data_IF_013032109034
#
_entry.id   IF_013032109034
#
_cell.length_a   1.000
_cell.length_b   1.000
_cell.length_c   1.000
_cell.angle_alpha   90.00
_cell.angle_beta   90.00
_cell.angle_gamma   90.00
#
_symmetry.space_group_name_H-M   'P 1'
#
loop_
_entity.id
_entity.type
_entity.pdbx_description
1 polymer ?
#
# COMPACT_ATOMS: atom_id res chain seq x y z
N UNK A 1 -4.18 65.21 -6.98
CA UNK A 1 -2.62 64.62 -7.35
C UNK A 1 -2.40 63.39 -6.69
N UNK A 2 -1.89 62.19 -7.31
CA UNK A 2 -0.40 62.35 -7.58
C UNK A 2 0.22 62.22 -6.08
N UNK A 3 0.83 60.88 -5.96
CA UNK A 3 1.63 60.06 -6.64
C UNK A 3 2.28 58.50 -5.93
N UNK A 4 2.16 57.45 -6.29
CA UNK A 4 3.00 56.46 -6.35
C UNK A 4 4.73 57.18 -6.65
N UNK A 5 5.88 56.78 -6.20
CA UNK A 5 6.40 55.62 -5.72
C UNK A 5 7.14 54.79 -4.67
N UNK A 6 8.14 53.88 -3.92
CA UNK A 6 8.81 52.81 -4.79
C UNK A 6 9.02 51.62 -3.67
N UNK A 7 8.70 50.17 -3.99
CA UNK A 7 9.35 49.32 -5.06
C UNK A 7 11.35 49.28 -5.38
N UNK A 8 11.73 48.67 -4.41
CA UNK A 8 12.74 47.16 -4.68
C UNK A 8 12.75 46.11 -5.08
N UNK A 9 13.62 45.39 -6.01
CA UNK A 9 13.79 44.20 -6.88
C UNK A 9 14.80 43.02 -7.18
N UNK A 10 14.62 42.65 -6.99
CA UNK A 10 16.01 41.46 -7.21
C UNK A 10 15.46 40.51 -8.40
N UNK A 11 15.56 39.93 -9.25
CA UNK A 11 15.26 39.18 -10.20
C UNK A 11 16.32 37.79 -10.83
N UNK A 12 15.76 36.95 -11.40
CA UNK A 12 16.64 35.70 -12.29
C UNK A 12 17.58 34.55 -11.58
N UNK A 13 17.61 33.72 -12.16
CA UNK A 13 16.23 32.98 -13.33
C UNK A 13 15.11 31.78 -13.33
N UNK A 14 14.41 31.88 -13.72
CA UNK A 14 13.99 30.85 -14.52
C UNK A 14 14.83 31.10 -16.06
N UNK A 15 15.11 29.81 -16.78
CA UNK A 15 15.72 30.02 -18.08
C UNK A 15 14.61 29.20 -18.81
N UNK A 16 13.45 29.19 -19.28
CA UNK A 16 12.51 28.62 -20.64
C UNK A 16 13.06 29.24 -21.76
N UNK A 17 13.64 27.69 -22.86
CA UNK A 17 13.12 27.69 -23.82
C UNK A 17 11.65 28.18 -24.23
N UNK A 18 10.84 28.64 -25.26
CA UNK A 18 9.54 28.28 -25.78
C UNK A 18 9.59 27.30 -26.69
N UNK A 19 8.83 26.48 -26.78
CA UNK A 19 7.16 27.20 -27.73
C UNK A 19 6.00 27.02 -26.80
N UNK A 20 4.88 27.75 -26.96
CA UNK A 20 3.18 27.83 -27.49
C UNK A 20 2.82 26.75 -26.87
N UNK A 21 2.10 27.14 -25.87
CA UNK A 21 0.40 26.88 -25.64
C UNK A 21 -0.47 28.14 -24.57
N UNK A 22 -1.53 28.06 -24.67
CA UNK A 22 -2.44 28.91 -23.90
C UNK A 22 -3.86 28.53 -23.54
N UNK A 23 -3.76 27.93 -22.34
CA UNK A 23 -4.47 27.05 -21.92
C UNK A 23 -5.17 27.46 -20.61
N UNK A 24 -6.71 26.55 -19.97
CA UNK A 24 -6.93 26.91 -18.59
C UNK A 24 -6.39 25.49 -18.13
N UNK A 25 -6.66 25.30 -16.44
CA UNK A 25 -6.71 24.34 -15.66
C UNK A 25 -7.65 23.79 -15.76
N UNK A 26 -8.06 22.75 -16.74
CA UNK A 26 -8.83 21.98 -16.87
C UNK A 26 -8.75 20.53 -16.25
N UNK A 27 -9.73 19.53 -15.47
CA UNK A 27 -9.21 18.53 -15.27
C UNK A 27 -8.86 17.04 -16.50
N UNK A 28 -8.50 17.69 -17.47
CA UNK A 28 -8.49 16.81 -18.73
C UNK A 28 -7.15 16.06 -18.66
N UNK A 29 -6.26 16.93 -18.49
CA UNK A 29 -4.85 17.51 -18.60
C UNK A 29 -3.95 15.39 -18.07
N UNK A 30 -4.78 15.39 -17.08
CA UNK A 30 -4.34 14.23 -16.72
C UNK A 30 -5.05 12.80 -17.39
N UNK A 31 -6.16 13.17 -18.18
CA UNK A 31 -6.58 12.02 -18.51
C UNK A 31 -6.19 12.31 -20.32
N UNK A 32 -5.85 12.99 -20.58
CA UNK A 32 -5.23 12.94 -21.62
C UNK A 32 -3.59 12.12 -21.91
N UNK A 33 -2.92 12.67 -20.83
CA UNK A 33 -1.73 12.32 -20.63
C UNK A 33 -1.57 10.25 -20.33
N UNK A 34 -2.37 10.32 -19.82
CA UNK A 34 -2.70 8.68 -19.24
C UNK A 34 -3.13 7.69 -21.28
N UNK A 35 -3.85 8.39 -21.95
CA UNK A 35 -3.99 7.81 -22.92
C UNK A 35 -2.48 7.84 -23.81
N UNK A 36 -1.82 9.06 -23.71
CA UNK A 36 -0.62 9.22 -24.49
C UNK A 36 0.32 8.35 -24.08
N UNK A 37 0.67 8.45 -22.65
CA UNK A 37 1.73 6.78 -21.82
C UNK A 37 1.11 5.21 -22.57
N UNK A 38 -0.35 5.38 -22.64
CA UNK A 38 -1.27 4.08 -22.82
C UNK A 38 -0.69 3.42 -24.41
N UNK A 39 -0.41 4.33 -25.45
CA UNK A 39 -0.35 4.63 -26.62
C UNK A 39 0.99 3.85 -26.61
N UNK A 40 1.85 4.89 -25.94
CA UNK A 40 3.68 4.43 -26.34
C UNK A 40 3.97 3.08 -25.39
N UNK A 41 3.24 2.18 -24.81
CA UNK A 41 3.40 1.37 -24.27
C UNK A 41 3.45 -0.15 -25.11
N UNK A 42 2.37 0.22 -26.24
CA UNK A 42 1.59 -1.16 -26.75
C UNK A 42 2.88 -1.35 -27.99
N UNK A 43 3.83 -0.13 -28.14
CA UNK A 43 4.23 -0.93 -29.34
C UNK A 43 5.96 -1.67 -28.92
N UNK A 44 6.06 -1.95 -27.76
CA UNK A 44 7.17 -2.59 -27.02
C UNK A 44 7.03 -4.11 -25.51
N UNK A 45 6.08 -4.59 -26.07
CA UNK A 45 6.38 -5.67 -24.94
C UNK A 45 6.55 -7.26 -26.02
N UNK A 46 7.74 -7.87 -26.13
CA UNK A 46 7.84 -8.94 -26.24
C UNK A 46 8.25 -10.16 -25.05
N UNK A 47 7.64 -11.32 -24.99
CA UNK A 47 7.72 -12.17 -23.67
C UNK A 47 8.62 -11.88 -22.94
N UNK A 48 8.74 -11.97 -21.52
CA UNK A 48 9.37 -12.73 -20.25
C UNK A 48 8.64 -13.34 -19.31
N UNK A 49 7.96 -14.83 -19.13
CA UNK A 49 6.90 -15.22 -18.01
C UNK A 49 7.65 -15.21 -17.07
N UNK A 50 7.29 -13.99 -15.39
CA UNK A 50 7.72 -14.32 -14.20
C UNK A 50 6.89 -15.41 -13.52
N UNK A 51 7.89 -16.14 -13.48
CA UNK A 51 6.94 -17.35 -12.44
C UNK A 51 7.33 -17.31 -10.98
N UNK A 52 6.09 -17.27 -10.25
CA UNK A 52 5.96 -16.55 -9.05
C UNK A 52 6.91 -18.41 -8.29
N UNK A 53 7.53 -18.10 -7.34
CA UNK A 53 8.36 -19.39 -6.44
C UNK A 53 8.05 -18.45 -5.13
N UNK A 54 7.58 -19.88 -4.10
CA UNK A 54 7.22 -19.21 -2.74
C UNK A 54 8.02 -20.58 -1.58
N UNK A 55 8.60 -20.38 -0.62
CA UNK A 55 9.45 -20.82 0.69
C UNK A 55 7.86 -21.84 1.09
N UNK A 56 8.55 -23.17 1.11
CA UNK A 56 7.91 -24.12 1.42
C UNK A 56 9.00 -24.32 2.72
N UNK A 57 8.35 -24.46 4.12
CA UNK A 57 8.87 -25.27 4.90
C UNK A 57 8.16 -26.57 5.44
N UNK A 58 9.23 -28.18 5.40
CA UNK A 58 8.62 -29.17 5.49
C UNK A 58 8.61 -29.24 7.07
N UNK A 59 7.95 -30.46 7.34
CA UNK A 59 7.24 -30.42 8.55
C UNK A 59 8.74 -30.92 9.89
N UNK A 60 9.85 -31.40 9.22
CA UNK A 60 11.30 -31.49 10.11
C UNK A 60 11.70 -29.95 10.34
N UNK A 61 11.58 -29.02 9.83
CA UNK A 61 12.16 -27.70 9.67
C UNK A 61 13.29 -27.45 8.71
N UNK A 62 12.94 -28.21 7.35
CA UNK A 62 13.70 -28.27 5.94
C UNK A 62 13.16 -27.24 5.45
N UNK A 63 14.09 -26.27 4.70
CA UNK A 63 12.80 -25.29 3.97
C UNK A 63 13.59 -26.03 2.21
N UNK A 64 12.64 -25.71 1.39
CA UNK A 64 12.50 -26.29 0.25
C UNK A 64 11.58 -25.22 -0.47
N UNK A 65 12.40 -24.63 -1.87
CA UNK A 65 11.60 -23.90 -2.92
C UNK A 65 11.08 -24.81 -3.64
N UNK A 66 9.81 -24.58 -4.16
CA UNK A 66 8.65 -24.90 -5.06
C UNK A 66 8.22 -24.43 -5.96
N UNK A 67 7.82 -24.46 -6.90
CA UNK A 67 7.46 -23.43 -8.33
C UNK A 67 6.01 -24.65 -8.92
N UNK A 68 5.34 -23.62 -9.22
CA UNK A 68 3.61 -23.93 -9.43
C UNK A 68 4.14 -24.50 -10.51
N UNK A 69 3.19 -25.82 -11.48
CA UNK A 69 2.71 -26.26 -12.27
C UNK A 69 1.32 -26.25 -12.47
N UNK A 70 1.10 -25.78 -13.86
CA UNK A 70 -0.37 -25.69 -14.46
C UNK A 70 -1.32 -27.10 -13.94
N UNK A 71 -2.36 -26.82 -13.65
CA UNK A 71 -3.18 -27.95 -14.06
C UNK A 71 -4.85 -27.21 -13.95
N UNK A 72 -5.69 -27.79 -14.99
CA UNK A 72 -6.79 -26.28 -15.14
C UNK A 72 -7.90 -27.57 -15.16
N UNK A 73 -8.81 -27.19 -14.45
CA UNK A 73 -10.13 -27.64 -15.06
C UNK A 73 -11.37 -26.63 -14.66
N UNK A 74 -12.33 -26.21 -15.88
CA UNK A 74 -13.62 -26.26 -16.06
C UNK A 74 -14.78 -26.98 -15.39
N UNK A 75 -15.63 -27.00 -14.70
CA UNK A 75 -16.75 -26.58 -15.93
C UNK A 75 -18.28 -25.85 -14.39
N UNK A 76 -18.85 -24.89 -15.41
CA UNK A 76 -20.58 -24.83 -15.26
C UNK A 76 -21.19 -24.56 -13.63
N UNK A 77 -21.39 -23.21 -13.69
CA UNK A 77 -22.26 -23.06 -12.48
C UNK A 77 -23.38 -21.96 -12.33
N UNK A 78 -23.93 -21.63 -13.40
CA UNK A 78 -24.91 -20.34 -13.58
C UNK A 78 -25.70 -20.36 -12.43
N UNK A 79 -25.77 -18.94 -12.12
CA UNK A 79 -26.79 -18.80 -11.66
C UNK A 79 -27.12 -17.19 -11.79
N UNK A 80 -27.71 -16.51 -12.06
CA UNK A 80 -27.63 -14.89 -11.82
C UNK A 80 -28.74 -14.22 -11.39
N UNK A 81 -28.53 -13.59 -10.20
CA UNK A 81 -29.49 -12.46 -9.89
C UNK A 81 -29.01 -10.94 -9.89
N UNK A 82 -29.63 -10.63 -10.49
CA UNK A 82 -29.60 -8.91 -10.76
C UNK A 82 -29.09 -8.02 -9.68
N UNK A 83 -28.26 -7.07 -10.13
CA UNK A 83 -27.67 -6.06 -8.97
C UNK A 83 -27.27 -4.61 -10.33
N UNK A 84 -27.73 -3.28 -10.36
CA UNK A 84 -27.16 -2.59 -11.11
C UNK A 84 -25.93 -2.55 -11.46
N UNK A 85 -25.59 -2.93 -12.16
CA UNK A 85 -24.27 -2.56 -12.79
C UNK A 85 -23.89 -1.27 -13.38
N UNK A 86 -22.84 -1.27 -11.67
CA UNK A 86 -21.67 0.05 -12.12
C UNK A 86 -20.62 -0.48 -13.00
N UNK A 87 -20.90 0.12 -14.24
CA UNK A 87 -19.85 0.02 -15.04
C UNK A 87 -18.07 0.51 -14.71
N UNK A 88 -17.97 0.21 -13.45
CA UNK A 88 -16.48 0.63 -12.66
C UNK A 88 -15.38 0.36 -13.46
N UNK A 89 -14.60 0.68 -13.66
CA UNK A 89 -13.01 0.54 -14.54
C UNK A 89 -12.46 0.26 -12.98
N UNK A 90 -11.82 -0.93 -12.67
CA UNK A 90 -11.04 -1.51 -12.04
C UNK A 90 -9.75 -0.80 -12.10
N UNK A 91 -9.27 -0.29 -11.33
CA UNK A 91 -7.71 0.05 -11.31
C UNK A 91 -6.56 -1.06 -11.86
N UNK A 92 -5.60 -1.19 -12.76
CA UNK A 92 -5.26 -1.90 -12.82
C UNK A 92 -3.47 -1.72 -12.08
N UNK A 93 -2.62 -2.28 -12.56
CA UNK A 93 -1.48 -2.26 -11.71
C UNK A 93 -0.54 -1.62 -11.78
N UNK A 94 -0.40 -1.32 -13.25
CA UNK A 94 0.45 -0.53 -14.27
C UNK A 94 -0.22 0.92 -14.16
N UNK A 95 -1.85 1.47 -13.98
CA UNK A 95 -2.11 2.67 -13.67
C UNK A 95 -2.26 2.85 -12.09
N UNK A 96 -1.95 1.84 -11.69
CA UNK A 96 -1.57 1.95 -10.13
C UNK A 96 0.04 3.14 -9.94
N UNK A 97 0.77 2.01 -10.58
CA UNK A 97 2.63 2.67 -10.71
C UNK A 97 2.84 4.21 -11.15
N UNK A 98 1.73 4.58 -12.53
CA UNK A 98 1.82 5.75 -12.65
C UNK A 98 1.56 6.75 -11.77
N UNK A 99 -0.08 6.67 -11.59
CA UNK A 99 -0.30 7.53 -10.19
C UNK A 99 0.01 7.13 -9.34
N UNK A 100 0.93 6.17 -8.64
CA UNK A 100 1.98 6.26 -7.57
C UNK A 100 3.45 7.62 -7.78
N UNK A 101 3.32 7.26 -9.44
CA UNK A 101 4.77 7.94 -9.49
C UNK A 101 4.15 9.59 -9.63
N UNK A 102 2.63 9.95 -10.06
CA UNK A 102 2.47 11.45 -10.54
C UNK A 102 2.09 11.89 -9.25
N UNK A 103 1.82 11.02 -8.00
CA UNK A 103 1.51 11.80 -6.77
C UNK A 103 2.95 11.97 -6.02
N UNK A 104 3.68 11.25 -6.05
CA UNK A 104 4.86 11.12 -5.04
C UNK A 104 6.17 12.31 -5.99
N UNK A 105 6.13 13.33 -4.84
CA UNK A 105 7.37 14.23 -5.05
C UNK A 105 8.63 13.23 -4.55
N UNK A 106 8.59 11.82 -4.09
CA UNK A 106 9.77 11.11 -3.89
C UNK A 106 9.79 9.94 -5.03
N UNK A 107 10.44 8.86 -4.09
CA UNK A 107 10.52 7.36 -4.45
C UNK A 107 9.27 6.68 -4.56
N UNK A 108 8.60 5.55 -5.12
CA UNK A 108 7.77 4.58 -4.86
C UNK A 108 8.64 3.18 -4.48
N UNK A 109 8.61 3.32 -2.95
CA UNK A 109 9.12 2.31 -1.65
C UNK A 109 8.43 1.39 -1.94
N UNK A 110 7.58 0.92 -1.68
CA UNK A 110 6.73 -0.36 -1.86
C UNK A 110 5.07 -0.01 -2.60
N UNK A 111 4.37 -0.72 -3.22
CA UNK A 111 3.17 -0.11 -3.92
C UNK A 111 2.55 -1.71 -3.99
N UNK A 112 1.31 -2.00 -2.95
CA UNK A 112 0.52 -3.05 -3.53
C UNK A 112 -1.04 -2.72 -3.80
N UNK A 113 -1.39 -3.42 -4.93
CA UNK A 113 -2.51 -3.47 -5.29
C UNK A 113 -3.82 -4.66 -5.24
N UNK A 114 -4.45 -4.68 -4.84
CA UNK A 114 -5.38 -5.81 -4.19
C UNK A 114 -7.50 -5.13 -4.32
N UNK A 115 -7.78 -6.30 -4.23
CA UNK A 115 -9.33 -5.80 -3.37
C UNK A 115 -9.68 -5.93 -2.26
N UNK A 116 -9.37 -4.05 -1.37
CA UNK A 116 -9.17 -4.49 -0.17
C UNK A 116 -10.73 -4.70 0.66
N UNK A 117 -11.33 -4.09 0.07
CA UNK A 117 -12.88 -4.30 0.83
C UNK A 117 -13.70 -5.55 0.43
N UNK A 118 -13.50 -5.77 -0.49
CA UNK A 118 -14.40 -7.26 -1.55
C UNK A 118 -15.45 -7.02 -2.20
N UNK A 119 -15.27 -5.51 -2.67
CA UNK A 119 -16.33 -5.44 -3.80
C UNK A 119 -16.38 -5.97 -5.61
N UNK A 120 -14.78 -6.29 -5.66
CA UNK A 120 -14.68 -7.12 -6.80
C UNK A 120 -13.65 -6.13 -7.45
N UNK A 121 -13.38 -4.69 -7.26
CA UNK A 121 -12.69 -3.99 -7.96
C UNK A 121 -11.11 -3.67 -6.92
N UNK A 122 -9.93 -3.71 -8.09
CA UNK A 122 -8.70 -3.02 -7.19
C UNK A 122 -8.57 -1.95 -7.00
N UNK A 123 -8.34 -1.61 -5.71
CA UNK A 123 -7.38 -0.41 -4.66
C UNK A 123 -5.76 -0.82 -4.95
N UNK A 124 -4.97 0.61 -4.76
CA UNK A 124 -4.04 0.34 -4.09
C UNK A 124 -3.44 1.28 -3.34
N UNK A 125 -2.61 0.70 -2.43
CA UNK A 125 -1.84 1.26 -1.45
C UNK A 125 -0.21 2.11 -2.04
N UNK A 126 0.82 3.33 -1.83
CA UNK A 126 1.83 3.11 -2.28
C UNK A 126 2.55 4.02 -0.61
N UNK A 127 3.19 3.53 -0.60
CA UNK A 127 4.77 3.83 0.48
C UNK A 127 5.23 4.63 -0.77
N UNK A 128 5.66 6.03 -0.34
CA UNK A 128 6.39 7.22 -0.69
C UNK A 128 7.58 7.60 0.13
N UNK A 129 8.64 7.86 -0.26
CA UNK A 129 9.59 8.37 0.72
C UNK A 129 11.56 8.44 0.07
N UNK A 130 12.08 7.97 0.56
CA UNK A 130 13.93 7.90 -0.82
C UNK A 130 14.60 6.76 0.25
N UNK A 131 15.71 6.45 -0.39
CA UNK A 131 16.37 5.14 -0.11
C UNK A 131 17.14 5.77 1.11
N UNK A 132 17.23 4.91 2.30
CA UNK A 132 18.27 5.33 3.18
C UNK A 132 19.68 4.29 3.36
N UNK A 133 20.10 4.24 4.03
CA UNK A 133 22.03 4.19 4.13
C UNK A 133 21.95 2.89 4.84
N UNK A 134 21.03 1.92 5.33
CA UNK A 134 20.93 0.90 5.91
C UNK A 134 19.96 -0.02 5.02
N UNK A 135 19.17 0.21 3.85
CA UNK A 135 18.35 -0.90 2.96
C UNK A 135 17.01 -0.51 2.96
N UNK A 136 16.64 0.10 3.83
CA UNK A 136 15.10 0.51 3.70
C UNK A 136 15.10 1.79 3.53
N UNK A 137 14.08 2.53 3.50
CA UNK A 137 13.40 3.96 3.15
C UNK A 137 12.86 4.81 4.20
N UNK A 138 13.52 6.02 4.17
CA UNK A 138 13.01 7.16 4.83
C UNK A 138 11.85 7.74 4.27
N UNK A 139 10.53 7.03 5.06
CA UNK A 139 8.70 7.46 4.92
C UNK A 139 8.69 8.92 4.59
N UNK A 140 7.82 9.34 3.53
CA UNK A 140 7.60 10.72 3.43
C UNK A 140 6.13 10.59 3.57
N UNK A 141 5.30 9.72 2.89
CA UNK A 141 3.54 9.89 2.57
C UNK A 141 3.16 8.17 2.47
N UNK A 142 2.04 7.71 2.62
CA UNK A 142 1.12 6.28 2.27
C UNK A 142 0.21 7.59 1.69
N UNK A 143 0.29 6.79 0.56
CA UNK A 143 -1.14 7.21 -0.38
C UNK A 143 -1.78 6.03 -0.69
N UNK A 144 -3.52 6.30 -0.87
CA UNK A 144 -4.35 5.13 -1.28
C UNK A 144 -4.61 5.87 -2.78
N UNK A 145 -5.07 4.81 -4.13
CA UNK A 145 -5.15 5.43 -5.06
C UNK A 145 -6.50 4.17 -5.29
N UNK A 146 -7.64 5.05 -5.63
CA UNK A 146 -9.08 4.40 -5.52
C UNK A 146 -9.09 3.75 -6.97
N UNK A 147 -10.18 2.87 -7.45
CA UNK A 147 -10.70 2.05 -8.09
C UNK A 147 -11.68 3.10 -9.28
N UNK A 148 -11.37 4.61 -8.61
CA UNK A 148 -11.70 5.72 -9.71
C UNK A 148 -10.26 6.70 -10.42
N UNK A 149 -9.61 6.00 -10.26
CA UNK A 149 -7.72 6.51 -10.87
C UNK A 149 -7.47 8.08 -9.73
N UNK A 150 -8.28 8.23 -8.47
CA UNK A 150 -7.65 9.27 -7.86
C UNK A 150 -6.93 8.96 -6.77
N UNK A 151 -5.54 9.82 -6.62
CA UNK A 151 -4.82 9.55 -5.49
C UNK A 151 -5.03 10.49 -4.14
N UNK A 152 -5.21 9.89 -3.02
CA UNK A 152 -5.85 10.38 -1.50
C UNK A 152 -4.41 9.82 -0.83
N UNK A 153 -3.91 11.14 -0.54
CA UNK A 153 -2.78 10.99 0.67
C UNK A 153 -3.60 11.25 1.90
N UNK A 154 -3.26 10.04 2.63
CA UNK A 154 -3.48 8.95 3.93
C UNK A 154 -2.69 9.04 5.05
N UNK A 155 -1.12 9.66 5.42
CA UNK A 155 -0.55 10.22 6.23
C UNK A 155 0.64 10.44 5.55
N UNK A 156 1.54 11.85 6.19
CA UNK A 156 2.72 12.72 5.77
C UNK A 156 3.61 12.69 7.36
N UNK A 157 2.99 12.39 8.45
CA UNK A 157 3.54 12.65 9.94
C UNK A 157 4.63 11.35 10.24
N UNK A 158 5.26 11.03 9.30
CA UNK A 158 6.38 9.39 10.23
C UNK A 158 7.59 10.09 10.60
N UNK A 159 8.13 11.57 11.11
CA UNK A 159 8.53 12.10 11.68
C UNK A 159 10.39 11.06 11.70
N UNK A 160 10.86 11.44 10.17
CA UNK A 160 11.96 10.44 9.71
C UNK A 160 12.01 9.24 9.91
N UNK A 161 11.32 8.09 10.33
CA UNK A 161 11.31 6.93 10.38
C UNK A 161 11.21 5.95 8.68
N UNK A 162 12.35 5.15 8.79
CA UNK A 162 12.60 4.20 8.06
C UNK A 162 11.85 3.13 7.84
N UNK A 163 10.78 3.00 6.87
CA UNK A 163 9.91 1.55 6.29
C UNK A 163 11.35 0.37 6.53
N UNK A 164 11.32 -0.34 7.12
CA UNK A 164 12.33 -1.46 6.31
C UNK A 164 11.80 -2.47 5.13
N UNK A 165 12.46 -3.17 4.36
CA UNK A 165 12.10 -3.44 3.19
C UNK A 165 11.86 -4.82 3.50
N UNK A 166 10.68 -5.79 3.00
CA UNK A 166 9.93 -6.85 3.19
C UNK A 166 9.86 -7.54 2.02
N UNK A 167 10.36 -8.92 2.37
CA UNK A 167 11.04 -9.88 1.22
C UNK A 167 9.52 -10.99 0.72
N UNK A 168 8.12 -10.50 2.05
CA UNK A 168 6.77 -10.72 2.12
C UNK A 168 5.82 -10.32 1.13
N UNK A 169 6.33 -8.87 0.63
CA UNK A 169 5.34 -7.51 0.08
C UNK A 169 4.88 -7.01 1.56
N UNK A 170 3.74 -6.03 0.92
CA UNK A 170 3.11 -5.05 2.30
C UNK A 170 1.92 -5.57 2.19
N UNK A 171 1.54 -6.76 2.32
CA UNK A 171 -0.16 -7.06 2.50
C UNK A 171 -0.18 -7.99 3.00
N UNK A 172 -1.76 -7.75 3.97
CA UNK A 172 -2.14 -8.94 4.68
C UNK A 172 -3.88 -9.04 4.24
N UNK A 173 -3.96 -10.21 3.84
CA UNK A 173 -5.62 -10.60 3.68
C UNK A 173 -6.41 -11.46 5.00
N UNK A 174 -7.50 -10.40 5.18
CA UNK A 174 -8.37 -11.52 6.36
C UNK A 174 -9.31 -12.28 5.28
N UNK A 175 -9.09 -13.54 5.10
CA UNK A 175 -10.09 -14.37 4.00
C UNK A 175 -11.62 -14.54 4.37
N UNK A 176 -11.22 -14.48 5.64
CA UNK A 176 -12.67 -14.71 6.37
C UNK A 176 -14.09 -13.45 6.48
N UNK A 177 -13.71 -12.28 6.50
CA UNK A 177 -14.43 -11.45 6.11
C UNK A 177 -13.82 -10.79 4.62
N UNK A 178 -13.07 -11.07 3.87
CA UNK A 178 -12.73 -10.93 2.31
C UNK A 178 -12.34 -9.48 2.63
N UNK A 179 -11.86 -8.99 2.99
CA UNK A 179 -11.07 -7.91 3.49
C UNK A 179 -9.37 -7.86 3.16
N UNK A 180 -8.59 -6.69 3.22
CA UNK A 180 -6.96 -6.54 2.96
C UNK A 180 -6.55 -5.93 3.78
N UNK A 181 -5.59 -5.51 4.72
CA UNK A 181 -4.75 -4.61 4.81
C UNK A 181 -3.33 -4.12 4.18
N UNK A 182 -2.96 -2.83 3.86
CA UNK A 182 -1.87 -2.52 3.28
C UNK A 182 -0.94 -2.39 4.79
N UNK A 183 0.07 -2.74 4.87
CA UNK A 183 0.81 -2.79 6.48
C UNK A 183 2.61 -2.86 6.20
N UNK A 184 3.10 -2.19 7.21
CA UNK A 184 4.78 -2.14 6.74
C UNK A 184 5.35 -1.72 8.08
N UNK A 185 6.54 -1.99 8.39
CA UNK A 185 7.13 -1.66 9.87
C UNK A 185 8.27 -0.60 9.27
N UNK A 186 8.22 0.27 10.15
CA UNK A 186 9.20 0.94 9.99
C UNK A 186 9.88 1.94 11.43
N UNK A 187 10.82 2.54 11.69
CA UNK A 187 11.97 2.36 12.72
C UNK A 187 13.06 3.21 12.68
N UNK A 188 13.67 3.26 13.75
CA UNK A 188 14.98 3.76 13.56
C UNK A 188 16.12 2.64 13.95
N UNK A 189 15.70 1.35 13.33
CA UNK A 189 16.73 0.05 13.20
C UNK A 189 17.35 0.61 14.85
N UNK A 190 16.19 0.39 15.52
CA UNK A 190 16.41 0.23 17.18
C UNK A 190 16.31 -1.12 17.79
N UNK A 191 15.96 -0.76 18.78
CA UNK A 191 15.25 -2.06 19.74
C UNK A 191 14.00 -2.07 19.96
N UNK A 192 12.83 -1.56 18.48
CA UNK A 192 11.72 -1.20 18.54
C UNK A 192 11.04 -0.52 17.22
N UNK A 193 10.16 -0.90 16.79
CA UNK A 193 9.39 -0.66 16.06
C UNK A 193 8.47 0.08 15.88
N UNK A 194 7.56 0.21 14.92
CA UNK A 194 5.97 0.59 14.51
C UNK A 194 5.33 -0.29 13.59
N UNK A 195 4.17 -0.56 13.31
CA UNK A 195 3.75 -1.01 12.17
C UNK A 195 2.23 0.45 11.63
N UNK A 196 2.72 1.03 10.19
CA UNK A 196 1.58 1.65 9.59
C UNK A 196 0.73 0.48 9.19
N UNK A 197 -0.73 0.30 8.91
CA UNK A 197 -1.48 -0.40 8.65
C UNK A 197 -3.05 0.29 8.37
N UNK A 198 -3.32 0.45 7.02
CA UNK A 198 -4.22 0.56 6.29
C UNK A 198 -5.35 -0.35 5.53
N UNK A 199 -6.74 0.61 5.27
CA UNK A 199 -7.62 -0.81 4.82
C UNK A 199 -8.54 0.38 3.93
N UNK A 200 -9.90 -0.87 3.66
CA UNK A 200 -10.45 0.01 2.34
C UNK A 200 -11.54 -0.65 2.70
N UNK A 201 -13.22 0.47 2.64
CA UNK A 201 -14.33 0.10 3.22
C UNK A 201 -15.55 1.03 1.88
N UNK A 202 -16.17 -0.02 1.76
CA UNK A 202 -17.09 1.00 0.46
C UNK A 202 -16.21 1.69 -0.36
N UNK A 203 -15.06 1.59 -0.68
CA UNK A 203 -14.62 2.27 -1.90
C UNK A 203 -13.70 3.31 -1.01
N UNK A 204 -13.77 3.91 0.58
CA UNK A 204 -13.02 4.63 1.68
C UNK A 204 -12.21 4.01 2.17
N UNK A 205 -10.98 4.18 1.77
CA UNK A 205 -9.88 4.08 2.95
C UNK A 205 -9.48 4.63 4.37
N UNK A 206 -9.06 3.97 5.27
CA UNK A 206 -8.95 4.59 6.30
C UNK A 206 -7.54 3.88 6.97
N UNK A 207 -7.21 4.29 8.19
CA UNK A 207 -6.35 4.29 8.99
C UNK A 207 -6.74 3.46 9.90
N UNK A 208 -5.79 2.34 10.65
CA UNK A 208 -6.28 1.48 11.70
C UNK A 208 -6.07 2.13 13.11
N UNK A 209 -7.01 2.33 13.79
CA UNK A 209 -6.89 2.88 15.21
C UNK A 209 -5.69 2.35 16.09
N UNK A 210 -5.02 1.02 15.43
CA UNK A 210 -3.67 0.90 16.44
C UNK A 210 -2.50 0.81 15.21
N UNK A 211 -2.69 1.20 14.33
CA UNK A 211 -1.56 2.06 13.15
C UNK A 211 -0.37 2.94 13.72
N UNK A 212 0.58 2.82 14.00
CA UNK A 212 1.48 3.11 14.72
C UNK A 212 1.52 3.13 16.15
N UNK A 213 0.39 2.61 16.50
CA UNK A 213 0.55 1.56 18.39
C UNK A 213 0.97 0.56 18.11
N UNK A 214 1.77 -0.15 17.55
CA UNK A 214 1.85 -1.65 17.29
C UNK A 214 3.35 -1.99 16.92
N UNK A 215 4.02 -3.14 17.45
CA UNK A 215 4.69 -4.10 16.82
C UNK A 215 4.47 -4.89 16.22
N UNK A 216 4.67 -5.04 14.82
CA UNK A 216 3.86 -6.11 13.90
C UNK A 216 2.28 -6.10 13.98
N UNK A 217 2.30 -6.33 12.61
CA UNK A 217 0.51 -6.78 12.39
C UNK A 217 0.73 -8.28 11.53
N UNK A 218 0.48 -8.82 11.87
CA UNK A 218 0.85 -10.77 11.56
C UNK A 218 -0.41 -11.19 11.83
N UNK A 219 -0.64 -12.72 10.73
CA UNK A 219 -1.63 -13.42 10.68
C UNK A 219 -1.10 -14.65 10.63
N UNK A 220 -1.40 -15.67 11.68
CA UNK A 220 -1.25 -16.90 11.87
C UNK A 220 -1.92 -17.87 10.61
N UNK A 221 -1.42 -19.10 10.61
CA UNK A 221 -1.93 -20.42 9.70
C UNK A 221 -3.43 -20.79 10.20
N UNK A 222 -3.70 -20.25 10.99
CA UNK A 222 -5.34 -20.31 11.76
C UNK A 222 -6.43 -18.95 11.50
N UNK A 223 -5.42 -18.25 10.62
CA UNK A 223 -6.11 -16.60 9.95
C UNK A 223 -6.18 -15.35 11.57
N UNK A 224 -5.92 -15.99 12.67
CA UNK A 224 -5.83 -14.72 13.39
C UNK A 224 -4.57 -13.90 13.80
N UNK A 225 -5.35 -12.91 13.59
CA UNK A 225 -4.36 -11.46 13.47
C UNK A 225 -3.78 -11.55 14.96
N UNK A 226 -2.38 -11.10 15.21
CA UNK A 226 -1.45 -10.62 16.33
C UNK A 226 -0.80 -9.49 16.24
N UNK A 227 -0.34 -9.19 17.04
CA UNK A 227 0.96 -7.66 17.22
C UNK A 227 1.65 -8.43 18.69
N UNK A 228 3.09 -7.51 18.38
CA UNK A 228 3.66 -8.22 20.11
C UNK A 228 3.73 -6.71 20.58
N UNK A 229 4.17 -6.38 22.02
CA UNK A 229 4.06 -5.76 22.83
C UNK A 229 4.79 -5.62 23.80
N UNK A 230 5.86 -4.94 23.78
CA UNK A 230 7.41 -5.03 24.99
C UNK A 230 6.74 -4.95 26.10
N UNK A 231 7.56 -5.59 27.12
CA UNK A 231 7.30 -5.49 28.33
C UNK A 231 8.36 -5.79 29.03
N UNK A 232 8.54 -4.39 29.52
CA UNK A 232 9.98 -3.69 30.36
C UNK A 232 10.24 -3.94 31.52
N UNK A 233 9.65 -5.47 32.33
CA UNK A 233 9.21 -5.06 33.53
C UNK A 233 10.58 -5.85 34.01
N UNK A 234 10.90 -6.65 33.35
CA UNK A 234 12.00 -7.57 33.41
C UNK A 234 13.37 -7.98 32.39
N UNK A 235 13.35 -6.62 31.86
CA UNK A 235 14.05 -6.58 30.27
C UNK A 235 13.43 -6.46 29.26
N UNK A 236 13.74 -6.56 28.12
CA UNK A 236 12.88 -6.83 26.89
C UNK A 236 12.64 -8.14 26.63
N UNK A 237 10.88 -8.17 26.56
CA UNK A 237 9.87 -9.28 26.61
C UNK A 237 8.74 -8.83 25.96
N UNK A 238 9.15 -9.49 24.57
CA UNK A 238 7.23 -9.02 23.55
C UNK A 238 6.59 -10.34 24.26
N UNK A 239 5.65 -9.50 24.54
CA UNK A 239 4.37 -10.85 24.19
C UNK A 239 3.64 -10.59 23.37
N UNK A 240 2.80 -11.42 23.28
CA UNK A 240 1.99 -11.55 21.76
C UNK A 240 0.76 -11.31 22.07
N UNK A 241 -0.30 -10.47 21.48
CA UNK A 241 -1.67 -9.68 21.86
C UNK A 241 -2.62 -10.36 20.55
N UNK A 242 -3.15 -10.87 20.95
CA UNK A 242 -4.17 -11.21 19.89
C UNK A 242 -4.89 -9.99 19.18
N UNK A 243 -5.57 -10.04 17.94
CA UNK A 243 -5.88 -8.81 17.03
C UNK A 243 -7.52 -9.71 16.71
N UNK A 244 -8.55 -8.78 17.53
CA UNK A 244 -9.98 -9.32 17.17
C UNK A 244 -10.89 -8.32 16.39
N UNK A 245 -11.08 -8.80 15.12
CA UNK A 245 -11.46 -7.79 14.31
C UNK A 245 -13.15 -7.54 14.30
N UNK A 246 -13.44 -6.39 14.43
CA UNK A 246 -14.58 -5.83 14.58
C UNK A 246 -15.40 -5.30 12.80
N UNK A 247 -15.72 -6.05 12.15
CA UNK A 247 -16.47 -5.74 10.87
C UNK A 247 -17.21 -4.81 10.91
N UNK A 248 -17.89 -4.30 11.78
CA UNK A 248 -19.08 -3.02 11.88
C UNK A 248 -18.40 -1.72 11.60
N UNK A 249 -16.63 -1.43 11.94
CA UNK A 249 -15.77 -0.46 11.89
C UNK A 249 -14.65 -1.06 11.03
N UNK A 250 -14.41 -1.85 10.95
CA UNK A 250 -13.04 -2.31 10.47
C UNK A 250 -11.56 -2.33 11.12
N UNK A 251 -12.11 -2.29 12.56
CA UNK A 251 -10.94 -1.77 13.14
C UNK A 251 -10.44 -3.02 14.05
N UNK A 252 -9.22 -3.28 14.56
CA UNK A 252 -9.01 -4.24 15.42
C UNK A 252 -8.95 -3.90 16.91
N UNK A 253 -9.53 -4.83 17.97
CA UNK A 253 -9.26 -4.73 19.47
C UNK A 253 -8.31 -5.76 20.01
N UNK A 254 -7.24 -4.93 20.71
CA UNK A 254 -6.14 -5.97 21.31
C UNK A 254 -7.11 -7.05 22.51
N UNK A 255 -7.26 -8.02 22.04
CA UNK A 255 -7.96 -9.01 22.97
C UNK A 255 -6.93 -9.60 23.85
N UNK A 256 -6.80 -10.98 23.78
CA UNK A 256 -6.08 -11.85 25.04
C UNK A 256 -4.63 -12.00 24.60
N UNK A 257 -3.92 -10.85 25.95
CA UNK A 257 -2.01 -11.12 25.98
C UNK A 257 -1.59 -12.54 26.29
N UNK A 258 -0.18 -12.79 25.91
CA UNK A 258 0.13 -14.13 26.29
C UNK A 258 1.87 -14.15 26.30
N UNK A 259 2.47 -14.98 27.09
CA UNK A 259 3.76 -15.04 27.21
C UNK A 259 4.72 -16.59 26.52
N UNK A 260 3.49 -16.87 25.38
CA UNK A 260 4.00 -18.10 24.66
C UNK A 260 3.59 -17.65 23.58
N UNK A 261 4.26 -18.27 22.52
CA UNK A 261 3.74 -18.38 20.89
C UNK A 261 2.16 -19.44 20.65
N UNK A 262 1.65 -18.28 20.17
CA UNK A 262 -0.15 -18.84 19.65
C UNK A 262 0.39 -19.53 18.03
N UNK A 263 1.67 -20.02 17.75
CA UNK A 263 1.97 -20.65 16.40
C UNK A 263 1.54 -21.77 16.39
N UNK A 264 0.28 -22.82 17.01
CA UNK A 264 -0.05 -23.69 16.90
C UNK A 264 -1.74 -23.93 16.68
#
# INVERSE_FOLDING_TARGET
MKRKPFATIIIFLISTMLLAGCGKSDDSDLRDRLEEARNEATEKTTEEDAKTQYLSIDTDGTMTVKSTKDDASEESGKKISDNEGSTGVSLTKDDAYEIARMVADGKVCALEYHDYDGDGRNEAFAAIGKDDDMGGYILESIWFIGSDEKGKMMRDDFNDLSMYSDESGYYEQYSDENVGFFTGECGGYGSGWLTFIFGVRNGEPYELDLSMETEGFYRNEQGRFYTLTDDFTDGHRYLITELIYDSKTGQFKKGKVTDKDWAY
#
